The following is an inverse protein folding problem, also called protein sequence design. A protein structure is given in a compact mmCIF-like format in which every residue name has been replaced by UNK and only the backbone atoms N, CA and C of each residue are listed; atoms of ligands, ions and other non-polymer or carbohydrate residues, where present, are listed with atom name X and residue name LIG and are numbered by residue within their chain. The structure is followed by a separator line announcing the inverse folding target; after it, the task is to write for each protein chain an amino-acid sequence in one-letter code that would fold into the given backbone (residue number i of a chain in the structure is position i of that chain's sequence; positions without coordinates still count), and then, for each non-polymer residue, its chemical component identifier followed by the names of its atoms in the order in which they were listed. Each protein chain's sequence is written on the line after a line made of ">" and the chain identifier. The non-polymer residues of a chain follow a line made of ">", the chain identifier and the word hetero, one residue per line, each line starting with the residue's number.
data_IF_486159013946
#
_entry.id   IF_486159013946
#
_cell.length_a   1.000
_cell.length_b   1.000
_cell.length_c   1.000
_cell.angle_alpha   90.00
_cell.angle_beta   90.00
_cell.angle_gamma   90.00
#
_symmetry.space_group_name_H-M   'P 1'
#
loop_
_entity.id
_entity.type
_entity.pdbx_description
1 polymer ?
#
# COMPACT_ATOMS: atom_id res chain seq x y z
N UNK A 1 16.54 1.92 -27.65
CA UNK A 1 17.90 2.55 -27.79
C UNK A 1 17.44 3.74 -26.58
N UNK A 2 17.43 3.48 -25.22
CA UNK A 2 16.82 4.01 -24.09
C UNK A 2 18.00 3.84 -22.92
N UNK A 3 19.19 3.27 -23.22
CA UNK A 3 20.39 2.95 -22.58
C UNK A 3 21.36 3.83 -22.30
N UNK A 4 21.34 4.47 -23.53
CA UNK A 4 22.63 5.60 -24.08
C UNK A 4 22.70 6.49 -23.23
N UNK A 5 21.87 7.76 -23.04
CA UNK A 5 21.26 8.49 -22.59
C UNK A 5 21.48 9.05 -21.32
N UNK A 6 20.63 8.30 -20.79
CA UNK A 6 20.13 8.71 -18.90
C UNK A 6 21.39 8.09 -18.01
N UNK A 7 22.02 7.44 -18.23
CA UNK A 7 22.99 6.66 -17.70
C UNK A 7 22.68 6.18 -15.73
N UNK A 8 23.61 5.91 -14.77
CA UNK A 8 23.35 5.63 -13.85
C UNK A 8 21.96 6.01 -13.07
N UNK A 9 21.80 7.26 -14.05
CA UNK A 9 20.25 7.81 -13.21
C UNK A 9 19.19 7.53 -13.13
N UNK A 10 18.69 7.00 -14.42
CA UNK A 10 17.49 6.00 -14.59
C UNK A 10 17.30 4.87 -13.98
N UNK A 11 18.47 4.52 -13.33
CA UNK A 11 18.61 3.25 -12.08
C UNK A 11 18.12 3.28 -10.78
N UNK A 12 18.46 4.90 -10.38
CA UNK A 12 18.46 5.76 -9.04
C UNK A 12 17.18 6.74 -8.81
N UNK A 13 16.35 6.58 -9.97
CA UNK A 13 15.11 7.49 -9.95
C UNK A 13 14.25 7.22 -8.87
N UNK A 14 13.34 7.86 -7.90
CA UNK A 14 12.61 7.57 -7.07
C UNK A 14 11.76 6.66 -7.52
N UNK A 15 11.40 5.88 -7.20
CA UNK A 15 10.24 4.49 -7.34
C UNK A 15 8.80 5.58 -7.58
N UNK A 16 8.87 5.91 -9.03
CA UNK A 16 7.62 6.76 -9.49
C UNK A 16 5.77 5.84 -9.62
N UNK A 17 6.23 4.73 -9.17
CA UNK A 17 5.07 3.35 -9.49
C UNK A 17 3.89 4.22 -8.60
N UNK A 18 2.77 5.21 -8.96
CA UNK A 18 2.03 5.67 -8.19
C UNK A 18 0.29 4.81 -8.95
N UNK A 19 0.99 3.91 -8.92
CA UNK A 19 -0.13 2.68 -9.11
C UNK A 19 -1.33 2.89 -7.75
N UNK A 20 -2.31 3.51 -8.36
CA UNK A 20 -3.92 2.56 -7.20
C UNK A 20 -3.84 1.19 -7.25
N UNK A 21 -3.64 0.70 -6.55
CA UNK A 21 -3.75 -0.71 -6.05
C UNK A 21 -5.65 -1.00 -6.43
N UNK A 22 -5.45 -1.49 -7.67
CA UNK A 22 -7.37 -1.88 -7.71
C UNK A 22 -8.00 -2.66 -6.81
N UNK A 23 -7.25 -3.19 -6.29
CA UNK A 23 -7.75 -3.73 -4.70
C UNK A 23 -7.88 -2.76 -3.93
N UNK A 24 -8.11 -2.13 -3.51
CA UNK A 24 -8.22 -1.25 -2.25
C UNK A 24 -9.28 0.15 -2.99
N UNK A 25 -10.23 -0.40 -3.08
CA UNK A 25 -11.94 0.26 -3.53
C UNK A 25 -12.62 0.92 -1.80
N UNK A 26 -12.52 1.90 -2.07
CA UNK A 26 -13.42 2.50 -0.70
C UNK A 26 -14.12 1.64 0.18
N UNK A 27 -14.89 0.98 -0.61
CA UNK A 27 -15.66 0.10 0.49
C UNK A 27 -14.61 -0.61 1.42
N UNK A 28 -13.95 -1.51 0.58
CA UNK A 28 -12.36 -2.46 1.33
C UNK A 28 -11.84 -1.41 2.25
N UNK A 29 -11.16 -0.28 1.61
CA UNK A 29 -10.58 0.78 3.09
C UNK A 29 -11.16 0.39 4.00
N UNK A 30 -12.70 1.15 4.32
CA UNK A 30 -13.85 1.09 5.25
C UNK A 30 -13.56 -0.52 6.26
N UNK A 31 -13.91 -1.83 5.51
CA UNK A 31 -13.87 -3.17 6.31
C UNK A 31 -12.32 -3.02 6.90
N UNK A 32 -11.54 -2.32 6.38
CA UNK A 32 -9.68 -2.55 6.70
C UNK A 32 -9.85 -1.58 7.67
N UNK A 33 -10.29 -0.92 7.97
CA UNK A 33 -10.22 0.56 8.80
C UNK A 33 -10.64 -0.25 10.11
N UNK A 34 -11.92 -0.38 10.51
CA UNK A 34 -12.61 -1.12 11.50
C UNK A 34 -11.92 -2.49 12.07
N UNK A 35 -10.86 -3.27 11.36
CA UNK A 35 -10.08 -4.34 11.76
C UNK A 35 -9.05 -4.20 12.43
N UNK A 36 -8.61 -2.80 11.80
CA UNK A 36 -7.59 -1.87 12.39
C UNK A 36 -7.84 -1.34 13.44
N UNK A 37 -9.00 -1.04 13.53
CA UNK A 37 -9.32 -0.54 15.29
C UNK A 37 -9.60 -1.33 15.49
N UNK A 38 -9.78 -2.77 15.53
CA UNK A 38 -10.39 -3.79 16.45
C UNK A 38 -8.95 -3.98 17.04
N UNK A 39 -7.74 -3.71 16.46
CA UNK A 39 -6.28 -4.48 16.56
C UNK A 39 -5.91 -5.28 15.92
N UNK A 40 -6.51 -5.91 15.08
CA UNK A 40 -6.22 -6.71 13.86
C UNK A 40 -4.89 -6.67 13.37
N UNK A 41 -4.03 -7.09 13.10
CA UNK A 41 -2.61 -7.00 12.68
C UNK A 41 -2.90 -7.16 11.15
N UNK A 42 -1.69 -6.26 10.35
CA UNK A 42 -1.94 -6.11 8.94
C UNK A 42 -1.76 -7.54 8.20
N UNK A 43 -1.45 -8.53 8.68
CA UNK A 43 -1.20 -9.91 8.06
C UNK A 43 -2.40 -10.37 7.85
N UNK A 44 -3.14 -10.19 9.63
CA UNK A 44 -4.56 -11.10 9.17
C UNK A 44 -5.77 -10.58 8.28
N UNK A 45 -5.36 -9.64 8.12
CA UNK A 45 -6.32 -8.52 7.52
C UNK A 45 -6.22 -9.03 6.10
N UNK A 46 -4.85 -8.80 5.57
CA UNK A 46 -4.28 -9.50 4.06
C UNK A 46 -4.59 -10.21 4.11
N UNK A 47 -4.81 -11.26 4.70
CA UNK A 47 -4.97 -12.43 4.27
C UNK A 47 -6.47 -13.16 4.06
N UNK A 48 -7.52 -12.42 5.14
CA UNK A 48 -9.06 -11.99 5.18
C UNK A 48 -9.47 -11.39 3.50
N UNK A 49 -8.82 -10.07 3.40
CA UNK A 49 -9.46 -9.36 2.72
C UNK A 49 -8.91 -9.58 0.98
N UNK A 50 -7.87 -10.91 0.89
CA UNK A 50 -7.09 -11.41 -0.31
C UNK A 50 -6.00 -10.17 -0.94
N UNK A 51 -5.80 -9.11 -0.11
CA UNK A 51 -4.60 -8.19 -0.70
C UNK A 51 -3.51 -8.75 -0.06
N UNK A 52 -2.23 -8.05 -0.66
CA UNK A 52 -1.27 -7.75 -0.38
C UNK A 52 -1.26 -6.92 1.30
N UNK A 53 0.09 -7.83 2.15
CA UNK A 53 0.25 -6.66 3.10
C UNK A 53 1.01 -5.58 3.10
N UNK A 54 1.40 -5.18 1.96
CA UNK A 54 2.30 -4.43 1.44
C UNK A 54 0.97 -3.15 0.90
N UNK A 55 -0.28 -3.88 0.13
CA UNK A 55 -1.12 -2.73 -0.20
C UNK A 55 -1.56 -1.86 1.45
N UNK A 56 -1.51 -2.40 2.48
CA UNK A 56 -2.39 -2.42 3.41
C UNK A 56 -1.16 -1.09 3.81
N UNK A 57 0.23 -1.13 4.07
CA UNK A 57 1.01 -0.62 4.38
C UNK A 57 0.96 0.34 3.44
N UNK A 58 1.08 0.16 2.27
CA UNK A 58 1.08 1.79 1.45
C UNK A 58 -0.07 2.02 1.86
N UNK A 59 -1.15 2.04 2.04
CA UNK A 59 -2.42 2.37 2.19
C UNK A 59 -2.25 3.49 3.60
N UNK A 60 -1.91 2.60 4.47
CA UNK A 60 -1.14 3.57 6.02
C UNK A 60 -0.35 4.77 5.24
N UNK A 61 0.60 3.95 5.14
CA UNK A 61 1.64 5.33 4.47
C UNK A 61 1.25 6.49 3.77
N UNK A 62 -0.04 6.27 2.75
CA UNK A 62 -0.75 7.55 2.11
C UNK A 62 -1.79 8.11 2.76
N UNK A 63 -2.22 7.80 4.29
CA UNK A 63 -2.59 8.24 5.44
C UNK A 63 -4.03 7.81 5.01
N UNK A 64 -4.57 6.93 3.85
CA UNK A 64 -5.40 6.39 3.83
C UNK A 64 -6.21 5.21 4.71
N UNK A 65 -5.43 4.49 5.25
CA UNK A 65 -5.98 4.01 6.19
C UNK A 65 -4.94 4.77 7.81
N UNK A 66 -5.70 4.53 9.09
CA UNK A 66 -5.24 5.14 10.09
C UNK A 66 -4.80 3.72 10.70
N UNK A 67 -3.38 3.23 11.52
CA UNK A 67 -2.76 2.54 12.64
C UNK A 67 -3.52 3.22 13.79
N UNK A 68 -4.51 3.27 14.53
CA UNK A 68 -4.28 3.19 16.20
C UNK A 68 -3.28 2.55 16.47
N UNK A 69 -1.73 3.29 17.25
CA UNK A 69 -0.91 2.87 17.94
C UNK A 69 -0.80 3.03 19.22
N UNK A 70 -1.51 1.88 19.59
CA UNK A 70 -1.78 2.08 20.93
C UNK A 70 -0.36 1.68 21.84
#
# INVERSE_FOLDING_TARGET
>A
KKLLEEGDVAFFKEESRHGRSHKLLPTVLDRIQVKLDQGQSSYSIAKEERISEGSIRYAINLGRLKKIQC
#
